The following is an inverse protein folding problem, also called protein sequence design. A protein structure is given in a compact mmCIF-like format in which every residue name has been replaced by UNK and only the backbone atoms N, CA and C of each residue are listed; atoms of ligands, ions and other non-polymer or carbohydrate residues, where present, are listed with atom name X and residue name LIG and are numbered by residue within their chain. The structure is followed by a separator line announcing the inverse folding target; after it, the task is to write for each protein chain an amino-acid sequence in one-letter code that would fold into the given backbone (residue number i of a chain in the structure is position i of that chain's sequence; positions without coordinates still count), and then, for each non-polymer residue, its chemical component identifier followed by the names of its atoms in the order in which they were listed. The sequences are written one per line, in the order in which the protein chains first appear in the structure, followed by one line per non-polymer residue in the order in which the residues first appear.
data_IF_097517217748
#
_entry.id   IF_097517217748
#
_cell.length_a   1.000
_cell.length_b   1.000
_cell.length_c   1.000
_cell.angle_alpha   90.00
_cell.angle_beta   90.00
_cell.angle_gamma   90.00
#
_symmetry.space_group_name_H-M   'P 1'
#
loop_
_entity.id
_entity.type
_entity.pdbx_description
1 polymer ?
#
# COMPACT_ATOMS: atom_id res chain seq x y z
N UNK A 1 3.32 13.93 -10.08
CA UNK A 1 3.72 13.65 -8.74
C UNK A 1 3.53 15.03 -7.75
N UNK A 2 2.53 15.11 -6.67
CA UNK A 2 2.19 15.87 -6.20
C UNK A 2 2.40 15.08 -4.40
N UNK A 3 3.31 15.45 -4.13
CA UNK A 3 4.13 15.62 -2.74
C UNK A 3 4.03 15.97 -1.57
N UNK A 4 2.96 15.36 -0.32
CA UNK A 4 2.75 15.94 0.43
C UNK A 4 3.05 15.59 2.35
N UNK A 5 4.05 15.94 2.53
CA UNK A 5 4.95 15.68 3.80
C UNK A 5 4.28 16.48 4.87
N UNK A 6 3.23 15.88 5.17
CA UNK A 6 2.49 15.64 5.93
C UNK A 6 2.63 15.51 7.46
N UNK A 7 2.37 15.77 8.45
CA UNK A 7 1.66 15.29 9.97
C UNK A 7 0.92 15.97 11.11
N UNK A 8 0.17 15.27 11.43
CA UNK A 8 0.44 13.85 11.84
C UNK A 8 -0.05 12.75 10.53
N UNK A 9 0.10 11.21 10.39
CA UNK A 9 -0.34 10.39 9.47
C UNK A 9 -1.53 10.03 9.73
N UNK A 10 -2.31 9.33 8.79
CA UNK A 10 -3.87 9.30 8.53
C UNK A 10 -4.51 8.26 8.22
N UNK A 11 -3.41 7.03 7.39
CA UNK A 11 -3.89 5.64 7.47
C UNK A 11 -5.12 4.76 8.18
N UNK A 12 -4.54 5.10 9.42
CA UNK A 12 -5.26 4.45 10.72
C UNK A 12 -6.62 4.93 11.12
N UNK A 13 -7.20 6.10 10.51
CA UNK A 13 -7.92 6.87 10.82
C UNK A 13 -9.68 6.45 9.93
N UNK A 14 -10.63 6.22 10.77
CA UNK A 14 -11.50 5.22 10.14
C UNK A 14 -12.68 6.26 10.19
N UNK A 15 -13.79 6.18 9.77
CA UNK A 15 -14.80 6.67 9.00
C UNK A 15 -15.79 7.99 10.70
N UNK A 16 -15.46 6.83 12.07
CA UNK A 16 -15.96 7.28 13.04
C UNK A 16 -14.95 7.60 14.06
N UNK A 17 -13.36 7.01 13.65
CA UNK A 17 -12.28 6.77 14.72
C UNK A 17 -11.93 5.94 14.67
N UNK A 18 -11.78 5.12 15.70
CA UNK A 18 -11.42 4.00 15.32
C UNK A 18 -11.32 3.11 14.55
N UNK A 19 -11.18 2.46 13.39
CA UNK A 19 -11.90 1.38 12.51
C UNK A 19 -11.29 0.19 13.13
N UNK A 20 -12.23 -1.12 12.59
CA UNK A 20 -11.91 -2.74 12.44
C UNK A 20 -11.49 -2.89 13.95
N UNK A 21 -12.00 -1.98 15.00
CA UNK A 21 -11.47 -2.58 16.73
C UNK A 21 -10.56 -2.29 17.14
N UNK A 22 -9.50 -1.72 16.29
CA UNK A 22 -8.11 -0.95 16.46
C UNK A 22 -7.93 -0.17 18.17
N UNK A 23 -6.97 -0.85 19.02
CA UNK A 23 -6.61 -0.16 20.22
C UNK A 23 -6.83 1.50 20.21
N UNK A 24 -6.22 2.12 19.23
CA UNK A 24 -6.00 3.46 18.96
C UNK A 24 -6.20 4.05 17.66
N UNK A 25 -5.38 5.52 17.19
CA UNK A 25 -5.81 5.55 16.03
C UNK A 25 -4.10 5.63 15.43
N UNK A 26 -3.53 5.15 16.05
CA UNK A 26 -2.24 4.76 15.17
C UNK A 26 -1.41 6.49 15.36
N UNK A 27 -1.42 7.26 15.90
CA UNK A 27 -0.89 8.65 15.91
C UNK A 27 -1.80 9.57 14.84
N UNK A 28 -2.89 8.74 14.08
CA UNK A 28 -3.58 9.19 13.39
C UNK A 28 -4.95 10.47 14.00
N UNK A 29 -5.25 11.50 13.07
CA UNK A 29 -6.49 12.25 13.48
C UNK A 29 -7.64 12.42 11.81
N UNK A 30 -6.82 12.43 11.36
CA UNK A 30 -7.84 12.69 9.79
C UNK A 30 -7.49 12.02 8.49
N UNK A 31 -8.07 10.94 7.94
CA UNK A 31 -7.44 10.07 6.79
C UNK A 31 -7.25 10.85 5.47
N UNK A 32 -5.53 11.27 5.16
CA UNK A 32 -5.69 12.29 4.60
C UNK A 32 -5.63 11.65 2.93
N UNK A 33 -4.98 10.22 2.90
CA UNK A 33 -4.97 9.43 2.00
C UNK A 33 -6.58 9.12 1.23
N UNK A 34 -7.23 8.47 1.80
CA UNK A 34 -8.51 8.43 2.06
C UNK A 34 -9.39 9.39 1.38
N UNK A 35 -9.76 10.85 2.09
CA UNK A 35 -10.05 12.31 1.63
C UNK A 35 -9.24 12.81 0.33
N UNK A 36 -8.00 12.09 -0.02
CA UNK A 36 -7.88 12.74 -1.38
C UNK A 36 -8.23 11.89 -2.46
N UNK A 37 -8.29 10.30 -2.18
CA UNK A 37 -8.73 9.65 -2.93
C UNK A 37 -10.25 9.56 -3.27
N UNK A 38 -11.37 10.03 -2.31
CA UNK A 38 -12.72 10.26 -2.74
C UNK A 38 -12.79 11.48 -3.45
N UNK A 39 -12.12 12.81 -2.89
CA UNK A 39 -12.14 14.19 -4.42
C UNK A 39 -11.51 13.91 -5.53
N UNK A 40 -10.57 12.93 -5.83
CA UNK A 40 -9.94 12.67 -6.85
C UNK A 40 -10.91 11.47 -7.78
N UNK A 41 -11.99 10.19 -7.07
CA UNK A 41 -13.02 10.35 -7.39
C UNK A 41 -13.76 10.83 -8.22
N UNK A 42 -14.52 11.54 -7.69
CA UNK A 42 -15.52 12.93 -8.29
C UNK A 42 -14.93 13.24 -9.40
N UNK A 43 -13.71 13.43 -10.02
CA UNK A 43 -12.84 13.89 -10.89
C UNK A 43 -12.94 12.99 -11.91
N UNK A 44 -12.08 11.82 -11.67
CA UNK A 44 -11.81 11.04 -12.82
C UNK A 44 -12.31 9.48 -12.47
N UNK A 45 -13.41 9.16 -11.93
CA UNK A 45 -14.37 8.33 -11.15
C UNK A 45 -13.81 7.02 -10.87
N UNK A 46 -12.51 6.87 -11.10
CA UNK A 46 -11.14 5.54 -10.79
C UNK A 46 -10.60 6.31 -10.10
N UNK A 47 -9.90 5.53 -8.85
CA UNK A 47 -8.84 6.10 -8.19
C UNK A 47 -8.54 4.89 -7.96
N UNK A 48 -6.78 4.50 -7.30
CA UNK A 48 -6.41 3.26 -6.85
C UNK A 48 -5.65 4.31 -5.68
N UNK A 49 -6.01 3.59 -4.52
CA UNK A 49 -4.87 3.62 -3.42
C UNK A 49 -3.84 2.77 -3.18
N UNK A 50 -2.77 3.43 -3.01
CA UNK A 50 -1.62 2.68 -2.93
C UNK A 50 -0.78 2.37 -1.20
N UNK A 51 -1.12 1.53 -0.43
CA UNK A 51 -0.53 1.54 1.20
C UNK A 51 0.60 0.73 0.99
N UNK A 52 2.14 1.32 1.44
CA UNK A 52 2.77 0.36 1.59
C UNK A 52 3.96 0.77 3.05
N UNK A 53 3.37 1.50 3.90
CA UNK A 53 3.76 1.84 5.27
C UNK A 53 3.19 -0.07 5.62
N UNK A 54 4.04 -0.05 6.53
CA UNK A 54 4.50 -0.99 7.40
C UNK A 54 3.60 -1.74 8.09
N UNK A 55 2.55 -0.83 8.71
CA UNK A 55 1.03 -1.16 9.25
C UNK A 55 -0.15 -1.31 7.67
N UNK A 56 -0.95 -2.45 8.50
CA UNK A 56 -2.58 -2.17 7.30
C UNK A 56 -3.20 -0.73 7.82
N UNK A 57 -3.21 -0.01 6.68
CA UNK A 57 -4.04 1.06 6.41
C UNK A 57 -5.85 0.61 6.97
N UNK A 58 -6.19 0.75 7.80
CA UNK A 58 -7.46 -0.24 8.61
C UNK A 58 -8.49 1.09 8.37
N UNK A 59 -8.08 1.90 8.65
CA UNK A 59 -8.90 3.32 8.39
C UNK A 59 -9.13 3.81 6.59
N UNK A 60 -8.19 3.47 6.32
CA UNK A 60 -8.26 3.76 4.64
C UNK A 60 -9.39 2.39 3.89
N UNK A 61 -8.87 1.23 4.65
CA UNK A 61 -9.91 -0.01 4.24
C UNK A 61 -11.20 0.21 4.69
N UNK A 62 -11.68 0.67 6.10
CA UNK A 62 -12.63 1.34 6.33
C UNK A 62 -14.22 2.24 5.09
N UNK A 63 -13.18 3.29 5.44
CA UNK A 63 -14.14 4.41 4.37
C UNK A 63 -14.09 3.94 3.31
N UNK A 64 -13.34 3.12 2.44
CA UNK A 64 -13.00 2.89 0.59
C UNK A 64 -14.22 1.33 1.05
N UNK A 65 -14.57 0.96 2.52
CA UNK A 65 -14.67 -0.76 2.11
C UNK A 65 -15.82 -0.90 1.23
N UNK A 66 -16.65 -0.09 0.59
CA UNK A 66 -18.07 -0.23 -0.27
C UNK A 66 -18.35 0.49 -1.33
N UNK A 67 -16.94 0.62 -2.16
CA UNK A 67 -16.87 1.83 -2.86
C UNK A 67 -16.50 0.63 -4.39
N UNK A 68 -17.15 1.04 -5.06
CA UNK A 68 -16.49 -0.16 -6.48
C UNK A 68 -15.66 0.63 -7.37
N UNK A 69 -15.28 1.75 -6.89
CA UNK A 69 -14.77 2.53 -8.43
C UNK A 69 -13.34 2.56 -7.64
N UNK A 70 -13.04 2.45 -6.45
CA UNK A 70 -11.47 3.08 -5.42
C UNK A 70 -11.05 1.63 -5.30
N UNK A 71 -9.96 1.46 -5.75
CA UNK A 71 -9.22 0.11 -5.69
C UNK A 71 -8.13 0.58 -4.28
N UNK A 72 -8.05 -0.55 -3.34
CA UNK A 72 -6.94 -0.41 -2.23
C UNK A 72 -6.53 -1.44 -2.03
N UNK A 73 -4.61 -1.03 -2.48
CA UNK A 73 -3.73 -2.09 -2.45
C UNK A 73 -2.99 -1.79 -1.10
N UNK A 74 -3.21 -2.70 -0.17
CA UNK A 74 -2.19 -2.52 1.20
C UNK A 74 -1.01 -3.57 1.09
N UNK A 75 0.10 -3.15 1.28
CA UNK A 75 1.41 -4.05 1.97
C UNK A 75 1.83 -4.15 2.99
N UNK A 76 1.78 -4.93 3.91
CA UNK A 76 1.85 -4.28 5.54
C UNK A 76 2.42 -5.62 6.16
N UNK A 77 2.99 -5.49 6.73
CA UNK A 77 3.63 -7.04 7.80
C UNK A 77 2.51 -7.45 8.70
N UNK A 78 2.32 -8.96 8.36
CA UNK A 78 1.09 -9.72 9.05
C UNK A 78 1.15 -9.22 10.63
N UNK A 79 0.08 -9.72 11.02
CA UNK A 79 0.36 -10.06 12.93
C UNK A 79 1.31 -8.76 13.68
N UNK A 80 0.98 -7.76 13.44
CA UNK A 80 1.25 -6.33 14.11
C UNK A 80 0.28 -5.24 13.99
N UNK A 81 0.07 -4.12 15.10
CA UNK A 81 -0.68 -3.24 15.29
C UNK A 81 -1.24 -3.03 13.68
N UNK A 82 -2.24 -2.58 12.66
CA UNK A 82 -3.36 -2.85 14.14
C UNK A 82 -4.58 -4.24 14.56
N UNK A 83 -4.02 -4.74 14.08
CA UNK A 83 -4.10 -6.33 14.12
C UNK A 83 -5.45 -6.54 13.03
N UNK A 84 -5.49 -5.98 12.14
CA UNK A 84 -6.63 -5.91 11.35
C UNK A 84 -6.23 -6.37 9.26
N UNK A 85 -6.71 -6.61 8.80
CA UNK A 85 -6.10 -6.34 7.41
C UNK A 85 -5.86 -7.72 6.58
N UNK A 86 -6.79 -8.37 6.58
CA UNK A 86 -6.69 -10.36 6.43
C UNK A 86 -7.11 -10.01 4.81
N UNK A 87 -6.05 -11.45 4.22
CA UNK A 87 -6.52 -11.68 2.79
C UNK A 87 -7.72 -11.59 2.60
N UNK A 88 -8.47 -12.43 3.25
CA UNK A 88 -10.13 -12.71 2.89
C UNK A 88 -10.85 -11.07 2.82
N UNK A 89 -10.26 -9.54 3.05
CA UNK A 89 -11.38 -8.78 3.35
C UNK A 89 -11.02 -8.07 2.02
N UNK A 90 -12.11 -8.71 1.13
CA UNK A 90 -11.86 -7.92 -0.23
C UNK A 90 -12.56 -7.09 -0.80
N UNK A 91 -13.66 -6.13 0.46
CA UNK A 91 -14.36 -5.49 -0.16
C UNK A 91 -15.72 -5.95 0.32
N UNK A 92 -16.67 -4.90 0.81
CA UNK A 92 -18.18 -4.27 0.99
C UNK A 92 -18.96 -5.22 0.09
N UNK A 93 -20.24 -4.96 0.13
CA UNK A 93 -21.29 -5.28 -0.75
C UNK A 93 -21.40 -4.43 -2.06
N UNK A 94 -20.94 -5.11 -3.44
CA UNK A 94 -21.03 -4.55 -4.60
C UNK A 94 -19.99 -3.84 -4.86
N UNK A 95 -18.56 -4.09 -4.23
CA UNK A 95 -17.36 -3.38 -4.10
C UNK A 95 -16.29 -4.87 -3.82
N UNK A 96 -16.72 -5.87 -3.98
CA UNK A 96 -16.11 -7.42 -4.09
C UNK A 96 -15.04 -6.88 -4.71
N UNK A 97 -13.47 -7.53 -4.62
CA UNK A 97 -12.39 -7.27 -5.25
C UNK A 97 -11.53 -5.94 -5.12
N UNK A 98 -12.34 -4.85 -4.46
CA UNK A 98 -11.47 -3.67 -4.89
C UNK A 98 -10.36 -3.54 -3.60
N UNK A 99 -10.91 -4.37 -1.95
CA UNK A 99 -9.89 -4.60 -1.45
C UNK A 99 -8.86 -5.52 -1.70
N UNK A 100 -7.75 -5.26 -1.66
CA UNK A 100 -6.40 -6.25 -1.83
C UNK A 100 -5.26 -6.06 -0.03
N UNK A 101 -5.06 -7.37 0.12
CA UNK A 101 -4.33 -6.91 1.31
C UNK A 101 -3.23 -8.20 0.94
N UNK A 102 -2.14 -7.69 0.94
CA UNK A 102 -0.90 -8.72 1.00
C UNK A 102 -0.46 -8.62 2.56
N UNK A 103 -0.55 -9.49 2.98
CA UNK A 103 0.37 -9.86 4.05
C UNK A 103 1.51 -10.16 4.63
N UNK A 104 2.25 -9.64 4.48
CA UNK A 104 3.72 -9.67 4.11
C UNK A 104 4.05 -10.42 5.26
N UNK A 105 5.04 -11.56 5.31
CA UNK A 105 5.93 -12.35 6.12
C UNK A 105 6.24 -11.67 7.23
N UNK A 106 6.43 -11.53 8.57
CA UNK A 106 7.53 -10.84 9.58
C UNK A 106 9.17 -11.58 8.52
N UNK A 107 10.37 -10.48 8.92
CA UNK A 107 11.17 -10.12 8.17
C UNK A 107 11.32 -10.19 7.03
N UNK A 108 10.80 -9.91 6.21
CA UNK A 108 10.13 -9.90 4.62
C UNK A 108 11.26 -8.34 4.23
N UNK A 109 11.78 -8.52 3.10
CA UNK A 109 13.05 -7.91 2.51
C UNK A 109 12.50 -7.51 0.96
N UNK A 110 13.27 -6.54 0.48
CA UNK A 110 13.22 -6.36 -1.05
C UNK A 110 12.55 -7.50 -1.93
N UNK A 111 13.55 -8.63 -2.36
CA UNK A 111 13.11 -9.95 -3.03
C UNK A 111 11.61 -10.08 -2.68
N UNK A 112 10.94 -10.33 -0.95
CA UNK A 112 9.82 -10.51 -1.02
C UNK A 112 8.39 -9.97 -1.48
N UNK A 113 8.59 -8.17 -1.01
CA UNK A 113 8.06 -7.26 -1.85
C UNK A 113 7.87 -7.24 -3.22
N UNK A 114 9.02 -7.12 -3.78
CA UNK A 114 8.99 -7.11 -5.04
C UNK A 114 8.18 -8.02 -5.73
N UNK A 115 8.45 -9.36 -5.21
CA UNK A 115 7.09 -10.82 -5.52
C UNK A 115 6.31 -10.45 -5.47
N UNK A 116 5.59 -10.18 -4.39
CA UNK A 116 4.21 -9.72 -4.26
C UNK A 116 3.62 -8.26 -5.29
N UNK A 117 4.42 -7.13 -5.20
CA UNK A 117 4.38 -5.99 -5.85
C UNK A 117 3.86 -6.45 -7.39
N UNK A 118 4.43 -7.38 -8.09
CA UNK A 118 4.95 -8.13 -9.87
C UNK A 118 3.36 -8.68 -9.86
N UNK A 119 3.23 -9.63 -8.84
CA UNK A 119 2.32 -10.64 -8.87
C UNK A 119 1.29 -10.69 -8.18
N UNK A 120 0.93 -9.52 -7.81
CA UNK A 120 -0.11 -9.29 -7.85
C UNK A 120 -0.54 -6.68 -7.67
N UNK A 121 0.01 -6.50 -7.31
CA UNK A 121 0.08 -5.21 -7.42
C UNK A 121 0.22 -4.64 -9.08
N UNK A 122 1.75 -5.03 -9.59
CA UNK A 122 1.07 -4.78 -11.20
C UNK A 122 0.14 -5.14 -11.81
N UNK A 123 -0.12 -6.44 -12.17
CA UNK A 123 -1.45 -6.84 -12.87
C UNK A 123 -2.66 -6.50 -12.75
N UNK A 124 -3.11 -5.97 -11.00
CA UNK A 124 -4.38 -5.72 -10.88
C UNK A 124 -4.28 -3.80 -10.97
N UNK A 125 -2.92 -3.02 -11.36
CA UNK A 125 -3.16 -1.85 -11.66
C UNK A 125 -3.41 -1.47 -13.11
N UNK A 126 -2.67 -2.25 -14.08
CA UNK A 126 -2.64 -2.56 -15.22
C UNK A 126 -3.94 -2.56 -15.75
N UNK A 127 -4.96 -3.78 -15.08
CA UNK A 127 -6.11 -3.93 -15.60
C UNK A 127 -7.00 -2.41 -15.03
N UNK A 128 -6.76 -2.52 -13.80
CA UNK A 128 -7.55 -1.07 -13.26
C UNK A 128 -7.62 0.28 -14.24
N UNK A 129 -6.34 0.56 -14.36
CA UNK A 129 -6.25 2.00 -15.60
C UNK A 129 -6.42 2.83 -14.50
N UNK A 130 -5.78 3.02 -13.52
CA UNK A 130 -6.04 4.29 -13.27
C UNK A 130 -5.71 5.61 -12.89
N UNK A 131 -6.46 6.92 -13.61
CA UNK A 131 -6.05 7.97 -14.15
C UNK A 131 -5.22 8.79 -12.76
N UNK A 132 -6.06 8.41 -11.28
CA UNK A 132 -4.81 9.04 -10.27
C UNK A 132 -4.77 8.11 -9.02
N UNK A 133 -3.41 7.91 -9.01
CA UNK A 133 -2.34 7.12 -7.87
C UNK A 133 -2.69 7.88 -6.52
N UNK A 134 -3.41 7.68 -5.63
CA UNK A 134 -2.86 8.00 -4.13
C UNK A 134 -2.40 6.99 -3.36
N UNK A 135 -1.15 8.05 -2.83
CA UNK A 135 -0.21 6.60 -2.27
C UNK A 135 0.26 7.48 -0.23
N UNK A 136 -0.73 5.77 0.33
CA UNK A 136 -0.03 6.17 1.64
C UNK A 136 1.05 6.12 2.02
N UNK A 137 2.13 7.21 1.62
CA UNK A 137 3.44 6.64 1.86
C UNK A 137 4.25 6.60 2.73
N UNK A 138 4.18 5.58 3.86
CA UNK A 138 5.11 5.16 5.12
C UNK A 138 6.16 4.12 4.59
N UNK A 139 7.35 4.45 5.38
CA UNK A 139 8.65 4.64 4.94
C UNK A 139 9.29 3.57 6.62
N UNK A 140 7.94 3.41 7.30
CA UNK A 140 8.70 2.20 8.58
C UNK A 140 8.73 0.90 8.69
N UNK A 141 8.42 0.73 7.23
CA UNK A 141 9.12 -0.66 6.81
C UNK A 141 10.36 -0.71 6.34
N UNK A 142 11.38 0.14 6.38
CA UNK A 142 12.61 0.30 6.00
C UNK A 142 13.94 -0.41 7.21
N UNK A 143 14.53 -1.17 6.85
CA UNK A 143 15.85 -1.79 7.63
C UNK A 143 16.38 -0.57 8.32
N UNK A 144 16.20 -0.83 10.01
CA UNK A 144 16.53 -0.08 11.14
C UNK A 144 15.47 0.98 11.37
N UNK A 145 14.28 1.35 11.20
CA UNK A 145 13.50 1.68 11.73
C UNK A 145 13.04 1.38 13.36
N UNK A 146 13.07 0.00 13.38
CA UNK A 146 13.13 -0.42 14.41
C UNK A 146 11.41 -0.56 15.46
N UNK A 147 10.52 -0.07 14.66
CA UNK A 147 9.58 -0.18 14.70
C UNK A 147 8.98 -1.94 14.18
N UNK A 148 9.04 -2.34 13.04
CA UNK A 148 8.51 -3.47 12.62
C UNK A 148 9.94 -4.37 12.15
N UNK A 149 9.49 -5.68 12.01
CA UNK A 149 10.46 -6.44 11.44
C UNK A 149 10.73 -7.04 10.23
N UNK A 150 10.28 -6.01 9.21
CA UNK A 150 10.89 -5.66 8.14
C UNK A 150 11.72 -5.31 7.65
N UNK A 151 13.02 -5.24 6.39
CA UNK A 151 13.89 -5.41 6.15
C UNK A 151 13.67 -4.48 4.80
N UNK A 152 12.84 -4.06 4.32
CA UNK A 152 12.91 -3.14 3.03
C UNK A 152 14.36 -1.78 2.81
N UNK A 153 14.83 -2.24 1.84
CA UNK A 153 15.98 -1.11 1.35
C UNK A 153 15.26 -0.20 0.60
N UNK A 154 16.14 0.73 -0.03
CA UNK A 154 16.09 2.06 -1.13
C UNK A 154 15.41 1.02 -2.60
N UNK A 155 15.75 -0.31 -2.44
CA UNK A 155 15.41 -1.19 -3.61
C UNK A 155 13.73 -1.31 -3.42
N UNK A 156 13.19 -1.84 -3.04
CA UNK A 156 11.99 -2.10 -3.16
C UNK A 156 11.11 -0.22 -3.45
N UNK A 157 11.47 0.69 -2.41
CA UNK A 157 10.72 1.85 -3.00
C UNK A 157 11.09 2.86 -4.07
N UNK A 158 12.02 2.26 -4.42
CA UNK A 158 12.35 3.03 -6.29
C UNK A 158 12.01 1.86 -7.15
N UNK A 159 11.65 0.78 -6.70
CA UNK A 159 10.87 0.23 -7.81
C UNK A 159 9.73 0.38 -8.10
N UNK A 160 9.18 0.66 -7.11
CA UNK A 160 7.44 1.38 -6.60
C UNK A 160 7.75 2.48 -7.57
N UNK A 161 8.44 3.51 -6.80
CA UNK A 161 8.28 4.78 -7.84
C UNK A 161 8.61 4.52 -8.60
N UNK A 162 9.36 4.29 -9.78
CA UNK A 162 9.31 3.85 -10.94
C UNK A 162 8.07 2.95 -11.97
N UNK A 163 7.28 1.91 -11.55
CA UNK A 163 6.58 1.56 -11.80
C UNK A 163 5.18 2.30 -11.79
N UNK A 164 5.26 3.06 -10.76
CA UNK A 164 3.94 4.03 -10.63
C UNK A 164 4.65 5.38 -11.43
N UNK A 165 5.39 5.39 -12.61
CA UNK A 165 5.68 6.75 -12.99
C UNK A 165 5.06 7.28 -14.13
N UNK A 166 4.47 6.28 -14.86
CA UNK A 166 3.42 6.73 -15.92
C UNK A 166 2.25 7.18 -15.60
N UNK A 167 2.24 7.48 -14.02
CA UNK A 167 0.72 7.67 -13.39
C UNK A 167 0.90 8.76 -12.75
N UNK A 168 -0.47 9.68 -12.71
CA UNK A 168 -0.34 10.88 -11.79
C UNK A 168 -0.54 10.58 -10.56
N UNK A 169 0.30 10.68 -9.66
CA UNK A 169 0.49 10.56 -7.96
C UNK A 169 0.03 11.78 -7.04
N UNK A 170 -0.92 11.63 -6.35
CA UNK A 170 -1.37 12.46 -5.12
C UNK A 170 -0.22 11.46 -3.96
N UNK A 171 0.87 11.57 -3.47
CA UNK A 171 1.30 11.12 -2.78
C UNK A 171 1.31 11.87 -0.78
N UNK A 172 1.17 10.86 0.02
CA UNK A 172 0.85 11.69 1.22
C UNK A 172 1.37 10.73 2.27
N UNK A 173 2.22 11.33 3.05
CA UNK A 173 3.43 10.85 4.07
C UNK A 173 2.16 10.71 5.16
N UNK A 174 2.90 8.79 5.62
CA UNK A 174 2.34 8.23 6.32
C UNK A 174 3.18 8.10 7.59
N UNK A 175 3.46 6.51 8.21
CA UNK A 175 4.71 6.25 9.30
C UNK A 175 6.04 6.55 8.58
N UNK A 176 7.69 6.06 9.03
CA UNK A 176 8.87 6.53 8.92
C UNK A 176 9.39 7.44 9.25
N UNK A 177 10.35 7.28 10.66
CA UNK A 177 10.74 8.22 11.71
C UNK A 177 12.33 8.66 11.75
N UNK A 178 12.64 7.81 11.03
CA UNK A 178 14.65 7.43 10.93
C UNK A 178 15.20 7.80 8.80
N UNK A 179 15.55 5.99 9.44
CA UNK A 179 16.53 5.87 8.30
C UNK A 179 15.21 5.79 7.04
N UNK A 180 14.26 5.48 6.93
CA UNK A 180 13.04 5.32 6.13
C UNK A 180 12.78 5.96 5.06
N UNK A 181 12.67 7.38 5.76
CA UNK A 181 12.60 8.70 5.49
C UNK A 181 13.91 9.48 5.22
N UNK A 182 14.84 8.90 5.54
CA UNK A 182 16.41 9.59 4.92
C UNK A 182 16.52 8.93 3.60
N UNK A 183 16.17 8.16 3.45
CA UNK A 183 16.81 6.84 2.57
C UNK A 183 15.63 5.95 1.69
N UNK A 184 14.19 5.51 2.44
CA UNK A 184 12.99 5.47 1.40
C UNK A 184 12.47 6.46 0.79
N UNK A 185 12.11 7.37 1.43
CA UNK A 185 11.90 8.32 0.40
C UNK A 185 12.16 9.18 -1.11
N UNK A 186 14.22 9.33 -0.63
CA UNK A 186 14.49 9.89 -1.61
C UNK A 186 15.06 8.78 -2.61
N UNK A 187 14.68 7.27 -2.77
CA UNK A 187 14.75 6.28 -3.09
C UNK A 187 13.29 6.54 -4.04
N UNK A 188 12.01 6.63 -3.55
CA UNK A 188 11.00 6.66 -4.31
C UNK A 188 10.66 7.51 -5.27
N UNK A 189 10.86 9.04 -4.71
CA UNK A 189 11.22 10.20 -5.97
C UNK A 189 11.84 9.34 -6.92
N UNK A 190 13.40 8.68 -6.78
CA UNK A 190 14.45 9.03 -8.14
C UNK A 190 13.94 8.05 -8.74
N UNK A 191 13.17 6.98 -8.26
CA UNK A 191 12.03 5.91 -8.74
C UNK A 191 11.17 6.52 -9.97
N UNK A 192 10.25 7.05 -9.28
CA UNK A 192 9.61 8.02 -9.92
C UNK A 192 9.81 8.55 -11.12
N UNK A 193 10.86 9.67 -10.96
CA UNK A 193 11.23 10.34 -11.96
C UNK A 193 12.36 9.76 -12.93
N UNK A 194 12.70 8.50 -12.58
CA UNK A 194 13.67 8.11 -13.70
C UNK A 194 12.83 7.33 -14.57
N UNK A 195 11.93 6.11 -14.21
CA UNK A 195 11.10 5.57 -14.71
C UNK A 195 11.54 4.25 -15.11
N UNK A 196 13.10 4.28 -14.59
CA UNK A 196 13.60 2.89 -15.25
C UNK A 196 14.08 1.44 -14.13
N UNK A 197 12.88 1.04 -14.59
CA UNK A 197 12.56 -0.01 -13.64
C UNK A 197 13.91 -1.12 -13.78
N UNK A 198 13.77 -1.72 -12.58
CA UNK A 198 15.18 -2.89 -12.53
C UNK A 198 14.59 -4.37 -12.31
N UNK A 199 14.32 -4.28 -13.96
CA UNK A 199 14.23 -6.30 -14.30
C UNK A 199 15.10 -6.86 -13.39
N UNK A 200 15.22 -7.30 -12.44
CA UNK A 200 16.06 -8.27 -11.96
C UNK A 200 15.28 -9.60 -11.64
N UNK A 201 15.78 -11.14 -11.10
CA UNK A 201 15.41 -11.99 -10.52
C UNK A 201 15.49 -11.82 -9.19
N UNK A 202 14.14 -12.16 -8.78
CA UNK A 202 13.94 -11.24 -7.16
C UNK A 202 13.96 -13.38 -6.44
N UNK A 203 13.97 -13.86 -5.10
CA UNK A 203 14.65 -14.84 -4.52
C UNK A 203 13.55 -14.54 -3.60
N UNK A 204 12.32 -14.44 -3.53
CA UNK A 204 11.46 -14.61 -2.49
C UNK A 204 11.04 -15.43 -1.23
N UNK A 205 11.16 -15.55 -0.14
CA UNK A 205 10.72 -16.43 1.05
C UNK A 205 9.87 -17.26 0.53
N UNK A 206 9.82 -18.72 1.20
CA UNK A 206 8.72 -19.93 1.18
C UNK A 206 7.47 -19.11 1.36
N UNK A 207 7.52 -18.44 2.30
CA UNK A 207 6.27 -18.13 3.44
C UNK A 207 5.81 -17.00 2.45
N UNK A 208 6.31 -15.85 1.36
CA UNK A 208 5.88 -14.78 0.77
C UNK A 208 5.26 -15.66 -0.77
N UNK A 209 5.56 -16.57 -0.99
CA UNK A 209 5.54 -17.43 -2.30
C UNK A 209 3.89 -17.94 -1.82
N UNK A 210 3.50 -18.31 -0.57
CA UNK A 210 2.52 -18.75 -0.24
C UNK A 210 1.29 -18.11 0.30
N UNK A 211 2.01 -17.26 0.72
CA UNK A 211 0.75 -15.76 0.69
C UNK A 211 0.46 -14.69 -0.33
N UNK A 212 1.61 -14.74 -1.00
CA UNK A 212 0.89 -14.38 -2.22
C UNK A 212 0.32 -15.26 -3.52
N UNK A 213 0.47 -16.41 -3.27
CA UNK A 213 -0.54 -17.31 -3.73
C UNK A 213 -2.02 -17.71 -3.32
N UNK A 214 -2.20 -17.55 -1.75
CA UNK A 214 -3.59 -17.03 -1.54
C UNK A 214 -4.16 -15.89 -2.09
N UNK A 215 -3.64 -14.91 -1.88
CA UNK A 215 -3.98 -13.53 -2.21
C UNK A 215 -4.68 -13.70 -3.94
N UNK A 216 -3.54 -14.73 -4.89
CA UNK A 216 -4.06 -14.55 -6.22
C UNK A 216 -5.40 -15.30 -5.93
N UNK A 217 -5.26 -16.66 -5.40
CA UNK A 217 -6.52 -17.26 -5.70
C UNK A 217 -8.07 -16.85 -5.27
N UNK A 218 -7.79 -15.97 -3.99
CA UNK A 218 -8.57 -14.94 -3.98
C UNK A 218 -9.39 -13.89 -5.02
N UNK A 219 -8.31 -13.44 -5.39
CA UNK A 219 -8.39 -11.76 -5.83
C UNK A 219 -8.68 -12.64 -7.61
N UNK A 220 -8.68 -13.48 -8.19
CA UNK A 220 -8.55 -14.18 -9.41
C UNK A 220 -9.98 -14.22 -9.88
N UNK A 221 -11.32 -14.21 -8.42
CA UNK A 221 -12.61 -13.80 -8.99
C UNK A 221 -12.78 -12.63 -9.70
N UNK A 222 -11.94 -11.49 -9.72
CA UNK A 222 -12.22 -10.51 -10.04
C UNK A 222 -11.30 -9.86 -11.02
N UNK A 223 -9.82 -10.63 -10.79
CA UNK A 223 -9.10 -9.45 -11.93
C UNK A 223 -7.82 -10.92 -12.36
N UNK A 224 -7.37 -10.50 -13.37
CA UNK A 224 -6.68 -11.77 -14.67
C UNK A 224 -5.32 -11.57 -13.53
N UNK A 225 -5.11 -12.56 -12.82
CA UNK A 225 -3.89 -12.48 -11.60
C UNK A 225 -3.52 -14.38 -12.27
#
# INVERSE_FOLDING_TARGET
MYLALVRPPGHHAGKSGRAFGAPTLGFCIFNNAAYAATVAEELVERVLVIDFDAHHGNGTQEILWDDANAVHIDLHERDIYPWSGYEHDVGGKGAEGTKINLLMPHYSGDDDFLFAWEKVAVPIIREFDPKVVVVSAGFDGFLGENLTTLRLTEEFFRHVGSDLSEYSLAVAFEGGYSVGLERGLPAFIEGYFSGEGQEKPVKPSYETLSTVQRVVEIQKEWWEL
#
